data_IF_078807077827
#
_entry.id   IF_078807077827
#
_cell.length_a   1.000
_cell.length_b   1.000
_cell.length_c   1.000
_cell.angle_alpha   90.00
_cell.angle_beta   90.00
_cell.angle_gamma   90.00
#
_symmetry.space_group_name_H-M   'P 1'
#
loop_
_entity.id
_entity.type
_entity.pdbx_description
1 polymer ?
#
# COMPACT_ATOMS: atom_id res chain seq x y z
N UNK A 1 -7.69 11.05 -17.79
CA UNK A 1 -6.87 10.12 -18.24
C UNK A 1 -6.52 9.46 -19.68
N UNK A 2 -5.77 9.22 -20.32
CA UNK A 2 -5.04 8.73 -21.56
C UNK A 2 -4.22 7.91 -21.86
N UNK A 3 -5.09 6.60 -22.28
CA UNK A 3 -4.39 5.71 -22.75
C UNK A 3 -3.14 5.97 -23.49
N UNK A 4 -1.81 5.63 -23.82
CA UNK A 4 -1.14 5.52 -24.92
C UNK A 4 -1.45 4.32 -26.17
N UNK A 5 -0.44 4.66 -27.19
CA UNK A 5 -0.78 4.26 -28.17
C UNK A 5 -1.24 3.05 -28.50
N UNK A 6 -0.20 1.89 -27.99
CA UNK A 6 -0.51 0.63 -27.97
C UNK A 6 -1.38 -0.17 -27.08
N UNK A 7 -1.61 0.69 -25.87
CA UNK A 7 -3.12 0.40 -25.23
C UNK A 7 -4.66 0.56 -25.78
N UNK A 8 -4.54 1.61 -26.43
CA UNK A 8 -5.71 2.29 -27.49
C UNK A 8 -5.84 0.81 -28.32
N UNK A 9 -4.73 0.53 -29.29
CA UNK A 9 -4.90 -0.28 -30.39
C UNK A 9 -5.47 -1.75 -29.75
N UNK A 10 -4.91 -2.42 -28.79
CA UNK A 10 -4.97 -3.07 -27.94
C UNK A 10 -6.58 -3.00 -27.39
N UNK A 11 -7.39 -2.38 -26.98
CA UNK A 11 -8.82 -1.92 -26.33
C UNK A 11 -9.28 -2.38 -27.86
N UNK A 12 -9.09 -1.84 -28.81
CA UNK A 12 -9.84 -1.61 -30.29
C UNK A 12 -9.56 -3.28 -30.87
N UNK A 13 -8.79 -4.23 -30.84
CA UNK A 13 -8.37 -5.29 -31.20
C UNK A 13 -9.31 -6.38 -30.23
N UNK A 14 -9.11 -5.82 -29.15
CA UNK A 14 -9.82 -7.21 -27.97
C UNK A 14 -11.54 -6.64 -27.69
N UNK A 15 -11.62 -5.80 -27.64
CA UNK A 15 -13.25 -5.08 -27.37
C UNK A 15 -13.92 -5.28 -29.00
N UNK A 16 -14.54 -5.99 -29.25
CA UNK A 16 -15.78 -5.25 -30.29
C UNK A 16 -16.56 -4.95 -30.46
N UNK A 17 -16.39 -3.89 -29.56
CA UNK A 17 -17.64 -2.88 -29.03
C UNK A 17 -16.78 -1.73 -28.72
N UNK A 18 -17.91 -1.01 -28.94
CA UNK A 18 -17.52 0.52 -28.24
C UNK A 18 -17.57 0.67 -26.53
N UNK A 19 -16.24 1.08 -25.89
CA UNK A 19 -16.45 0.92 -24.19
C UNK A 19 -17.24 2.03 -23.78
N UNK A 20 -17.55 2.04 -22.76
CA UNK A 20 -18.73 3.08 -22.00
C UNK A 20 -17.36 3.75 -21.17
N UNK A 21 -17.51 5.03 -21.02
CA UNK A 21 -16.71 5.75 -20.22
C UNK A 21 -16.21 5.40 -18.79
N UNK A 22 -17.30 4.71 -18.11
CA UNK A 22 -16.78 4.06 -16.91
C UNK A 22 -15.71 2.88 -17.03
N UNK A 23 -15.88 1.86 -17.68
CA UNK A 23 -15.18 0.48 -18.41
C UNK A 23 -13.98 1.29 -18.90
N UNK A 24 -13.82 2.48 -19.84
CA UNK A 24 -12.30 3.07 -20.10
C UNK A 24 -11.71 3.94 -18.96
N UNK A 25 -12.64 3.92 -17.87
CA UNK A 25 -11.66 4.62 -16.75
C UNK A 25 -11.30 3.22 -15.63
N UNK A 26 -11.90 2.46 -15.72
CA UNK A 26 -11.59 1.22 -15.09
C UNK A 26 -10.18 0.84 -15.94
N UNK A 27 -10.53 0.52 -16.96
CA UNK A 27 -9.22 -0.29 -17.75
C UNK A 27 -7.90 0.73 -17.67
N UNK A 28 -8.18 2.13 -17.25
CA UNK A 28 -7.03 3.11 -17.33
C UNK A 28 -6.64 3.05 -15.71
N UNK A 29 -7.11 2.87 -14.74
CA UNK A 29 -6.79 2.45 -13.37
C UNK A 29 -6.16 1.39 -13.24
N UNK A 30 -6.80 -0.03 -13.99
CA UNK A 30 -5.80 -1.42 -14.01
C UNK A 30 -4.94 -1.20 -14.85
N UNK A 31 -4.52 -0.34 -15.97
CA UNK A 31 -2.95 -0.19 -16.44
C UNK A 31 -2.46 1.09 -16.02
N UNK A 32 -2.68 0.98 -15.12
CA UNK A 32 -1.54 2.48 -14.32
C UNK A 32 -0.63 1.74 -13.73
N UNK A 33 0.48 2.28 -13.75
CA UNK A 33 2.00 2.04 -13.45
C UNK A 33 1.77 1.39 -11.78
N UNK A 34 0.83 2.25 -10.87
CA UNK A 34 0.27 1.37 -9.64
C UNK A 34 -0.57 0.13 -9.64
N UNK A 35 -1.40 -0.43 -10.46
CA UNK A 35 -1.92 -1.52 -10.48
C UNK A 35 -0.85 -2.59 -11.47
N UNK A 36 -0.73 -2.22 -12.69
CA UNK A 36 0.31 -3.15 -13.23
C UNK A 36 1.66 -3.23 -12.93
N UNK A 37 1.89 -2.62 -12.77
CA UNK A 37 3.64 -2.33 -12.55
C UNK A 37 4.20 -2.59 -13.98
N UNK A 38 3.93 -1.62 -15.18
CA UNK A 38 3.95 -1.85 -16.79
C UNK A 38 5.55 -1.79 -16.38
N UNK A 39 6.28 -0.92 -16.41
CA UNK A 39 7.52 -0.26 -16.62
C UNK A 39 8.58 -0.95 -15.18
N UNK A 40 7.86 -1.07 -13.91
CA UNK A 40 8.82 -1.44 -12.96
C UNK A 40 8.65 -3.17 -12.66
N UNK A 41 7.99 -3.70 -13.32
CA UNK A 41 7.92 -5.14 -13.45
C UNK A 41 9.23 -6.16 -13.63
N UNK A 42 10.13 -5.56 -14.84
CA UNK A 42 11.53 -6.00 -15.15
C UNK A 42 12.15 -5.91 -13.72
N UNK A 43 12.31 -4.74 -12.99
CA UNK A 43 13.04 -4.33 -12.33
C UNK A 43 12.95 -5.50 -10.83
N UNK A 44 11.42 -5.15 -10.21
CA UNK A 44 10.95 -5.94 -9.43
C UNK A 44 11.28 -7.90 -9.47
N UNK A 45 11.47 -8.10 -11.08
CA UNK A 45 11.75 -9.68 -11.12
C UNK A 45 13.33 -10.23 -10.42
N UNK A 46 13.54 -8.81 -10.36
CA UNK A 46 15.65 -9.10 -10.07
C UNK A 46 15.64 -9.19 -8.64
N UNK A 47 14.25 -8.94 -7.64
CA UNK A 47 14.63 -8.93 -6.40
C UNK A 47 14.69 -10.82 -6.05
N UNK A 48 15.40 -11.35 -4.96
CA UNK A 48 15.23 -12.46 -4.47
C UNK A 48 13.91 -12.24 -4.00
N UNK A 49 13.28 -13.68 -4.45
CA UNK A 49 11.96 -14.25 -3.91
C UNK A 49 11.81 -15.83 -3.30
N UNK A 50 13.33 -16.17 -3.02
CA UNK A 50 13.09 -17.39 -2.06
C UNK A 50 14.85 -16.89 -1.56
N UNK A 51 15.03 -17.96 -0.34
CA UNK A 51 15.92 -18.25 0.84
C UNK A 51 15.97 -18.89 1.44
N UNK A 52 16.73 -18.99 2.63
CA UNK A 52 16.54 -19.65 4.00
C UNK A 52 15.15 -19.01 4.94
N UNK A 53 14.55 -20.04 4.91
CA UNK A 53 13.38 -19.52 6.38
C UNK A 53 12.10 -18.85 5.39
N UNK A 54 12.75 -18.81 4.21
CA UNK A 54 11.22 -17.60 3.24
C UNK A 54 10.37 -18.70 2.72
N UNK A 55 8.96 -18.35 3.25
CA UNK A 55 7.69 -19.26 2.69
C UNK A 55 7.41 -18.22 1.33
N UNK A 56 7.56 -19.26 0.39
CA UNK A 56 7.39 -18.31 -0.63
C UNK A 56 5.94 -18.75 -1.44
N UNK A 57 5.25 -18.59 -1.04
CA UNK A 57 3.72 -19.15 -1.56
C UNK A 57 2.50 -18.12 -1.88
N UNK A 58 1.86 -18.60 -2.88
CA UNK A 58 1.40 -17.55 -3.66
C UNK A 58 0.05 -18.16 -2.32
N UNK A 59 -0.67 -16.39 -1.75
CA UNK A 59 -2.01 -16.22 -1.11
C UNK A 59 -1.74 -15.47 -0.07
N UNK A 60 -0.76 -14.89 0.50
CA UNK A 60 -0.20 -14.18 1.34
C UNK A 60 -0.24 -12.80 0.92
N UNK A 61 -0.63 -12.03 2.09
CA UNK A 61 -1.07 -10.45 1.47
C UNK A 61 0.98 -9.60 2.03
N UNK A 62 1.14 -10.62 2.73
CA UNK A 62 2.83 -10.09 3.47
C UNK A 62 4.29 -11.23 3.04
N UNK A 63 4.99 -10.45 2.84
CA UNK A 63 6.08 -11.47 3.38
C UNK A 63 6.56 -12.42 3.96
N UNK A 64 6.35 -13.53 4.34
CA UNK A 64 6.55 -14.41 5.60
C UNK A 64 7.65 -15.09 5.47
N UNK A 65 8.46 -15.48 6.76
CA UNK A 65 9.82 -15.72 7.26
C UNK A 65 9.73 -16.42 8.44
N UNK A 66 10.10 -17.75 7.93
CA UNK A 66 10.14 -18.97 9.02
C UNK A 66 11.56 -19.00 10.32
N UNK A 67 11.17 -18.28 11.37
CA UNK A 67 12.18 -18.37 12.29
C UNK A 67 12.55 -19.09 13.56
N UNK A 68 12.30 -20.61 13.02
CA UNK A 68 12.12 -21.17 14.01
C UNK A 68 11.18 -21.40 15.16
N UNK A 69 11.35 -22.99 15.81
CA UNK A 69 10.32 -22.99 16.80
C UNK A 69 9.19 -22.69 16.75
N UNK A 70 8.48 -22.90 15.39
CA UNK A 70 7.03 -22.77 14.84
C UNK A 70 7.05 -21.48 14.90
N UNK A 71 7.40 -20.64 14.66
CA UNK A 71 7.11 -19.16 14.70
C UNK A 71 7.38 -18.43 13.32
N UNK A 72 6.64 -17.78 12.68
CA UNK A 72 6.59 -16.71 11.35
C UNK A 72 7.08 -15.20 12.14
N UNK A 73 7.82 -14.85 11.20
CA UNK A 73 7.71 -13.01 11.02
C UNK A 73 7.12 -12.96 9.79
N UNK A 74 6.19 -11.85 9.59
CA UNK A 74 5.44 -10.84 8.67
C UNK A 74 6.37 -10.11 7.96
N UNK A 75 6.07 -9.38 7.41
CA UNK A 75 6.70 -8.04 6.97
C UNK A 75 5.97 -7.70 5.68
N UNK A 76 5.13 -6.80 5.75
CA UNK A 76 4.47 -5.52 4.33
C UNK A 76 5.37 -4.03 4.45
N UNK A 77 5.73 -3.66 3.45
CA UNK A 77 5.81 -2.32 3.65
C UNK A 77 5.21 -1.93 2.29
N UNK A 78 4.35 -0.66 2.12
CA UNK A 78 4.07 0.19 1.18
C UNK A 78 4.08 1.83 1.31
N UNK A 79 3.67 2.01 0.12
CA UNK A 79 3.69 3.81 0.37
C UNK A 79 2.30 4.34 0.01
N UNK A 80 2.26 5.14 0.53
CA UNK A 80 0.67 5.99 0.79
C UNK A 80 0.73 7.36 0.16
N UNK A 81 1.46 8.13 -0.71
CA UNK A 81 2.34 9.43 -0.85
C UNK A 81 1.23 10.26 -1.55
N UNK A 82 0.46 10.24 -2.78
CA UNK A 82 -0.25 10.78 -3.72
C UNK A 82 -1.68 11.24 -2.16
N UNK A 83 -2.35 10.06 -1.84
CA UNK A 83 -3.40 10.64 -0.96
C UNK A 83 -2.55 11.77 0.52
N UNK A 84 -1.26 11.40 0.89
CA UNK A 84 -0.76 12.05 2.07
C UNK A 84 -0.21 13.31 1.45
N UNK A 85 -0.33 13.69 0.18
CA UNK A 85 0.30 14.95 -0.31
C UNK A 85 -1.19 16.11 -0.69
N UNK A 86 -2.35 14.98 -0.66
CA UNK A 86 -3.94 15.95 -0.95
C UNK A 86 -4.38 15.77 0.53
N UNK A 87 -4.39 14.89 1.05
CA UNK A 87 -4.88 15.08 2.95
C UNK A 87 -4.26 14.46 3.78
N UNK A 88 -3.16 14.77 4.10
CA UNK A 88 -2.09 14.49 4.70
C UNK A 88 -2.26 13.71 6.19
N UNK A 89 -3.13 13.94 6.87
CA UNK A 89 -3.75 13.11 7.87
C UNK A 89 -4.23 11.70 7.62
N UNK A 90 -5.21 11.86 6.88
CA UNK A 90 -6.21 10.27 6.59
C UNK A 90 -5.32 9.69 5.57
N UNK A 91 -4.59 9.99 5.03
CA UNK A 91 -3.61 9.36 4.10
C UNK A 91 -2.61 8.58 4.84
N UNK A 92 -1.65 9.41 5.59
CA UNK A 92 -0.94 8.78 6.46
C UNK A 92 -1.26 7.88 7.24
N UNK A 93 -2.33 7.93 7.95
CA UNK A 93 -3.36 6.71 8.83
C UNK A 93 -3.56 5.73 8.00
N UNK A 94 -4.15 6.03 6.77
CA UNK A 94 -4.24 5.05 5.85
C UNK A 94 -3.01 3.99 5.63
N UNK A 95 -1.79 4.36 4.95
CA UNK A 95 -0.45 4.21 4.77
C UNK A 95 -0.16 3.01 6.11
N UNK A 96 -0.08 3.50 7.88
CA UNK A 96 -0.02 2.73 8.35
C UNK A 96 -1.60 1.38 8.69
N UNK A 97 -2.49 2.08 8.39
CA UNK A 97 -3.93 0.56 7.66
C UNK A 97 -3.63 0.04 7.37
N UNK A 98 -3.09 0.60 6.01
CA UNK A 98 -2.79 -0.98 4.82
C UNK A 98 -2.06 -2.08 5.28
N UNK A 99 -0.64 -1.88 5.63
CA UNK A 99 0.43 -2.85 6.23
C UNK A 99 0.13 -3.80 7.62
N UNK A 100 -0.70 -2.59 8.71
CA UNK A 100 -0.96 -3.43 9.12
C UNK A 100 -2.17 -4.68 9.18
N UNK A 101 -3.21 -4.37 7.74
CA UNK A 101 -4.50 -4.76 7.82
C UNK A 101 -3.81 -6.35 6.99
N UNK A 102 -2.55 -6.41 5.80
CA UNK A 102 -1.78 -7.39 5.46
C UNK A 102 -1.05 -8.03 6.47
N UNK A 103 -0.69 -8.11 7.43
CA UNK A 103 -0.48 -8.01 8.67
C UNK A 103 -1.35 -9.51 8.84
N UNK A 104 -2.44 -9.03 9.33
CA UNK A 104 -3.87 -9.29 10.05
C UNK A 104 -4.11 -10.60 9.29
N UNK A 105 -4.31 -9.94 7.72
CA UNK A 105 -5.36 -11.27 6.81
C UNK A 105 -4.04 -12.45 6.60
N UNK A 106 -2.51 -12.22 6.62
CA UNK A 106 -1.76 -12.94 7.01
C UNK A 106 -2.04 -13.98 7.87
N UNK A 107 -2.34 -13.89 8.92
CA UNK A 107 -2.98 -14.47 10.08
C UNK A 107 -1.82 -14.67 11.40
N UNK A 108 -0.96 -13.02 11.27
CA UNK A 108 0.03 -12.96 12.58
C UNK A 108 -0.62 -11.28 12.69
N UNK A 109 -0.03 -11.36 14.57
CA UNK A 109 -0.31 -9.95 15.05
C UNK A 109 1.04 -9.05 14.16
N UNK A 110 0.46 -7.96 14.25
CA UNK A 110 1.24 -6.49 13.74
C UNK A 110 2.13 -6.51 15.65
N UNK A 111 3.27 -6.12 15.45
CA UNK A 111 3.68 -5.86 16.72
C UNK A 111 4.61 -4.25 16.49
N UNK A 112 5.01 -4.35 15.33
CA UNK A 112 5.88 -2.71 15.57
C UNK A 112 5.54 -2.45 14.14
N UNK A 113 6.12 -0.69 13.84
CA UNK A 113 5.45 -0.59 12.60
C UNK A 113 7.21 0.43 12.33
N UNK A 114 7.47 0.72 11.04
CA UNK A 114 8.55 1.58 10.91
C UNK A 114 7.96 3.09 10.11
N UNK A 115 8.35 3.55 9.70
CA UNK A 115 8.38 5.15 8.82
C UNK A 115 8.78 5.56 8.10
N UNK A 116 9.60 5.74 6.81
CA UNK A 116 10.34 6.29 5.68
C UNK A 116 9.64 7.62 5.47
N UNK A 117 9.74 8.56 5.82
CA UNK A 117 9.07 10.11 5.88
C UNK A 117 10.11 10.96 5.08
N UNK A 118 9.16 11.30 3.94
CA UNK A 118 10.22 12.91 3.15
C UNK A 118 9.39 13.57 2.51
N UNK A 119 9.72 14.64 3.12
CA UNK A 119 8.70 16.16 2.89
C UNK A 119 9.58 17.34 2.26
N UNK A 120 9.36 18.25 1.87
CA UNK A 120 10.12 19.86 1.45
C UNK A 120 10.47 20.30 3.01
N UNK A 121 11.27 21.64 2.52
CA UNK A 121 11.94 22.07 3.91
C UNK A 121 10.48 22.96 4.75
N UNK A 122 10.32 22.16 5.63
CA UNK A 122 9.30 22.33 7.12
C UNK A 122 9.97 23.86 7.45
N UNK A 123 11.27 24.55 7.31
CA UNK A 123 11.57 25.82 8.23
C UNK A 123 10.99 26.73 6.86
N UNK A 124 10.91 27.04 6.10
CA UNK A 124 11.10 27.40 5.07
C UNK A 124 9.68 27.74 4.08
N UNK A 125 9.16 26.09 4.27
CA UNK A 125 7.95 26.40 3.57
C UNK A 125 7.02 26.26 4.54
N UNK A 126 5.71 26.69 4.87
CA UNK A 126 4.55 26.79 5.29
C UNK A 126 3.09 25.44 5.37
N UNK A 127 3.51 24.92 3.46
CA UNK A 127 2.83 23.85 3.04
C UNK A 127 3.26 22.60 3.56
N UNK A 128 4.67 22.74 3.50
CA UNK A 128 5.58 21.51 3.82
C UNK A 128 5.29 20.72 5.15
N UNK A 129 5.67 21.86 6.47
CA UNK A 129 5.31 21.97 7.62
C UNK A 129 3.69 21.58 8.12
N UNK A 130 2.92 22.20 6.59
CA UNK A 130 1.61 20.98 7.61
C UNK A 130 1.20 19.93 6.90
N UNK A 131 2.14 19.60 5.66
CA UNK A 131 1.89 18.25 5.11
C UNK A 131 2.75 16.80 6.47
N UNK A 132 3.31 17.67 6.85
CA UNK A 132 4.46 16.76 7.50
C UNK A 132 3.98 16.56 8.88
N UNK A 133 3.33 18.13 9.88
CA UNK A 133 2.38 17.86 10.76
C UNK A 133 1.72 16.77 10.55
N UNK A 134 0.42 16.94 9.94
CA UNK A 134 -1.00 15.96 10.01
C UNK A 134 -0.47 14.60 9.33
N UNK A 135 0.65 14.55 8.92
CA UNK A 135 1.11 13.09 8.26
C UNK A 135 1.60 12.40 9.87
N UNK A 136 2.31 12.65 10.27
CA UNK A 136 2.51 12.46 11.76
C UNK A 136 1.91 12.12 12.83
N UNK A 137 0.38 13.06 12.53
CA UNK A 137 -0.74 13.00 13.85
C UNK A 137 -1.12 11.63 13.16
N UNK A 138 -1.79 11.68 11.90
CA UNK A 138 -2.45 10.54 11.46
C UNK A 138 -1.58 9.47 11.45
N UNK A 139 -0.80 9.06 11.49
CA UNK A 139 0.41 7.50 11.88
C UNK A 139 0.24 7.29 13.32
N UNK A 140 0.12 8.83 14.30
CA UNK A 140 0.13 8.55 15.43
C UNK A 140 -1.37 7.72 15.87
N UNK A 141 -2.61 8.60 15.27
CA UNK A 141 -3.62 8.44 15.68
C UNK A 141 -3.97 6.39 15.47
N UNK A 142 -3.63 6.42 14.05
CA UNK A 142 -3.57 5.01 13.84
C UNK A 142 -3.28 4.13 14.49
N UNK A 143 -1.63 3.67 14.57
CA UNK A 143 -1.09 3.72 15.57
C UNK A 143 -0.76 3.14 17.55
N UNK A 144 -1.61 4.28 17.64
CA UNK A 144 -2.53 4.63 19.33
C UNK A 144 -3.65 3.76 19.33
N UNK A 145 -4.59 3.81 18.10
CA UNK A 145 -5.88 3.53 18.38
C UNK A 145 -5.34 1.38 18.12
N UNK A 146 -4.73 1.32 18.01
CA UNK A 146 -3.83 -0.47 17.96
C UNK A 146 -3.29 -0.63 18.97
N UNK A 147 -2.44 0.00 19.32
CA UNK A 147 -1.87 0.10 20.50
C UNK A 147 -0.19 -0.57 20.03
N UNK A 148 0.29 -0.21 18.38
CA UNK A 148 1.60 -1.03 17.77
C UNK A 148 2.26 0.46 17.83
N UNK A 149 3.48 -0.03 18.45
CA UNK A 149 4.36 1.29 18.49
C UNK A 149 4.94 1.60 16.62
N UNK A 150 5.34 2.76 16.81
CA UNK A 150 6.42 2.88 15.78
C UNK A 150 7.87 2.66 16.51
N UNK A 151 8.64 2.05 16.24
CA UNK A 151 9.49 1.54 16.44
C UNK A 151 11.21 2.06 16.34
N UNK A 152 10.80 2.78 14.94
CA UNK A 152 12.00 3.48 14.12
C UNK A 152 11.65 3.62 12.63
N UNK A 153 12.61 4.11 11.49
CA UNK A 153 12.49 4.83 10.77
C UNK A 153 13.47 5.65 10.14
N UNK A 154 13.17 6.52 9.41
CA UNK A 154 13.63 8.11 8.79
C UNK A 154 12.80 8.92 8.60
N UNK A 155 13.55 10.52 8.97
CA UNK A 155 12.85 11.34 8.30
C UNK A 155 13.54 12.67 7.82
N UNK A 156 13.47 12.62 6.56
CA UNK A 156 14.13 13.41 5.51
C UNK A 156 13.25 15.20 5.26
N UNK A 157 14.00 15.86 4.98
CA UNK A 157 13.85 17.39 4.20
C UNK A 157 14.75 17.92 3.41
N UNK A 158 13.64 17.84 2.46
CA UNK A 158 14.54 18.31 1.09
C UNK A 158 14.08 19.02 -0.18
N UNK A 159 14.20 20.16 -0.49
CA UNK A 159 13.72 21.05 -1.28
C UNK A 159 13.23 20.59 -2.91
N UNK A 160 13.51 19.02 -3.15
CA UNK A 160 13.27 18.13 -4.19
C UNK A 160 11.48 17.71 -3.86
N UNK A 161 11.47 17.44 -2.51
CA UNK A 161 10.28 16.95 -2.15
C UNK A 161 9.01 17.93 -2.12
N UNK A 162 9.45 19.26 -2.04
CA UNK A 162 8.73 20.46 -1.90
C UNK A 162 6.97 19.96 -3.35
N UNK A 163 5.85 20.58 -2.29
CA UNK A 163 4.50 20.26 -2.46
C UNK A 163 4.27 18.22 -2.54
N UNK A 164 5.25 17.72 -1.91
CA UNK A 164 5.01 16.23 -2.14
C UNK A 164 5.24 15.90 -0.48
N UNK A 165 4.77 14.60 0.05
CA UNK A 165 4.76 13.71 0.91
C UNK A 165 4.87 12.02 0.69
N UNK A 166 6.35 11.95 1.05
CA UNK A 166 6.61 10.44 0.81
C UNK A 166 6.52 9.78 2.41
N UNK A 167 5.45 8.78 2.15
CA UNK A 167 5.02 8.34 3.56
C UNK A 167 4.85 6.85 2.75
N UNK A 168 6.24 6.15 3.34
CA UNK A 168 6.31 4.54 3.63
C UNK A 168 6.47 4.24 4.39
N UNK A 169 5.62 3.07 4.82
CA UNK A 169 5.42 2.34 6.21
C UNK A 169 5.46 0.96 5.77
N UNK A 170 6.41 0.54 6.85
CA UNK A 170 6.57 -1.29 6.74
C UNK A 170 5.74 -1.63 8.31
N UNK A 171 5.31 -3.00 8.06
CA UNK A 171 4.79 -3.37 9.66
C UNK A 171 5.33 -4.62 10.04
N UNK A 172 5.76 -5.14 11.03
CA UNK A 172 5.94 -6.57 11.07
C UNK A 172 5.06 -6.89 11.77
N UNK A 173 4.92 -8.56 11.79
CA UNK A 173 3.94 -9.14 12.35
C UNK A 173 4.77 -10.72 13.46
N UNK A 174 3.84 -11.10 13.94
CA UNK A 174 4.47 -12.43 14.63
C UNK A 174 3.37 -12.89 15.31
N UNK A 175 3.64 -14.61 14.44
CA UNK A 175 2.59 -15.51 14.72
C UNK A 175 3.22 -17.05 14.99
N UNK A 176 2.52 -17.64 15.20
CA UNK A 176 2.57 -19.38 14.77
C UNK A 176 2.56 -19.57 13.38
N UNK A 177 3.35 -20.48 12.67
CA UNK A 177 3.18 -21.08 11.41
C UNK A 177 1.87 -21.51 11.32
N UNK A 178 1.38 -22.23 12.11
CA UNK A 178 0.08 -23.56 11.82
C UNK A 178 -1.36 -22.25 11.56
N UNK A 179 -1.09 -20.90 12.16
CA UNK A 179 -2.32 -19.97 11.79
C UNK A 179 -1.68 -19.06 10.62
N UNK A 180 -0.95 -19.55 9.77
CA UNK A 180 -1.09 -18.57 8.11
C UNK A 180 -2.26 -18.76 7.62
N UNK A 181 -2.85 -17.85 7.32
CA UNK A 181 -3.60 -17.88 6.37
C UNK A 181 -3.99 -17.13 5.01
N UNK A 182 -3.87 -18.22 4.30
CA UNK A 182 -3.83 -17.84 2.49
C UNK A 182 -5.55 -17.13 2.09
N UNK A 183 -5.24 -15.67 1.49
CA UNK A 183 -6.09 -15.34 0.50
C UNK A 183 -6.84 -16.23 -0.43
N UNK A 184 -7.55 -16.97 -0.35
CA UNK A 184 -8.35 -17.50 -1.74
C UNK A 184 -10.31 -17.09 -1.24
N UNK A 185 -10.60 -17.33 -2.69
CA UNK A 185 -12.46 -17.08 -2.63
C UNK A 185 -12.69 -18.17 -3.51
N UNK A 186 -13.81 -19.00 -3.12
CA UNK A 186 -14.45 -19.84 -4.12
C UNK A 186 -15.59 -19.30 -4.49
N UNK A 187 -16.46 -20.18 -5.29
CA UNK A 187 -17.45 -19.91 -6.00
C UNK A 187 -18.48 -19.98 -5.12
N UNK A 188 -19.48 -18.96 -4.72
CA UNK A 188 -20.08 -19.77 -3.45
C UNK A 188 -19.93 -18.81 -2.29
N UNK A 189 -19.03 -18.14 -2.12
CA UNK A 189 -18.43 -17.79 -0.82
C UNK A 189 -19.18 -16.37 -0.91
N UNK A 190 -19.42 -15.43 0.42
CA UNK A 190 -20.19 -14.29 0.70
C UNK A 190 -18.97 -13.74 1.19
N UNK A 191 -19.23 -12.03 0.39
CA UNK A 191 -18.51 -11.40 0.41
C UNK A 191 -18.54 -10.06 1.48
N UNK A 192 -18.08 -10.56 2.79
CA UNK A 192 -18.75 -9.42 3.62
C UNK A 192 -18.33 -7.94 4.01
N UNK A 193 -18.60 -7.40 3.70
CA UNK A 193 -18.04 -5.83 4.30
C UNK A 193 -18.45 -5.27 5.59
N UNK A 194 -17.95 -5.21 6.55
CA UNK A 194 -17.66 -4.19 8.19
C UNK A 194 -17.32 -3.13 8.24
N UNK A 195 -17.87 -1.80 8.41
CA UNK A 195 -17.35 -0.60 8.77
C UNK A 195 -18.38 0.13 8.46
N UNK A 196 -17.95 1.62 8.35
CA UNK A 196 -18.63 2.47 7.88
C UNK A 196 -19.43 2.69 6.65
N UNK A 197 -19.77 3.85 6.13
CA UNK A 197 -20.69 4.15 4.59
C UNK A 197 -19.28 4.04 4.07
N UNK A 198 -19.45 3.27 2.44
CA UNK A 198 -18.35 3.98 1.57
C UNK A 198 -18.71 4.60 0.74
N UNK A 199 -18.19 5.69 0.15
CA UNK A 199 -18.39 6.61 -0.93
C UNK A 199 -17.81 6.57 -1.87
N UNK A 200 -17.38 7.39 -2.87
CA UNK A 200 -16.78 7.67 -4.31
C UNK A 200 -15.31 7.91 -4.15
N UNK A 201 -14.69 8.15 -3.08
CA UNK A 201 -13.13 8.52 -2.35
C UNK A 201 -12.16 7.14 -2.79
N UNK A 202 -11.39 7.85 -4.04
CA UNK A 202 -10.56 6.77 -4.52
C UNK A 202 -11.20 5.85 -5.98
N UNK A 203 -12.38 6.27 -6.20
CA UNK A 203 -13.01 5.51 -7.56
C UNK A 203 -12.15 5.91 -8.89
N UNK A 204 -11.02 6.67 -9.24
CA UNK A 204 -9.76 6.92 -9.84
C UNK A 204 -9.03 6.45 -9.91
N UNK A 205 -8.32 5.92 -8.79
CA UNK A 205 -7.73 5.42 -8.22
C UNK A 205 -6.35 6.54 -7.55
N UNK A 206 -5.35 5.90 -7.53
CA UNK A 206 -4.25 6.76 -6.50
C UNK A 206 -3.06 7.67 -7.51
N UNK A 207 -3.86 8.37 -8.12
CA UNK A 207 -3.36 9.26 -9.30
C UNK A 207 -3.60 10.56 -9.47
N UNK A 208 -2.94 11.75 -9.28
CA UNK A 208 -3.40 12.79 -9.80
C UNK A 208 -3.56 13.34 -11.36
#
# INVERSE_FOLDING_TARGET
MSFQKHESEYIKKNFKRKLSKTELEILAAEWSEHCSYKSSKIHLKMLPMSGPGVISEKGYDSGVLDVGDGYVVTVHIESHNHPSAVEPFGGAATGVGGVIRDILSTGTRPIAVLDGLRFGNIEKDSHARWLFKNAISGIADYGNCLGIPTIGGEVEFDDCYKNYAIVDVAAIGLGKKENLIKNHASTGDLVVLLGGPTGRDGVGGSQF
#
